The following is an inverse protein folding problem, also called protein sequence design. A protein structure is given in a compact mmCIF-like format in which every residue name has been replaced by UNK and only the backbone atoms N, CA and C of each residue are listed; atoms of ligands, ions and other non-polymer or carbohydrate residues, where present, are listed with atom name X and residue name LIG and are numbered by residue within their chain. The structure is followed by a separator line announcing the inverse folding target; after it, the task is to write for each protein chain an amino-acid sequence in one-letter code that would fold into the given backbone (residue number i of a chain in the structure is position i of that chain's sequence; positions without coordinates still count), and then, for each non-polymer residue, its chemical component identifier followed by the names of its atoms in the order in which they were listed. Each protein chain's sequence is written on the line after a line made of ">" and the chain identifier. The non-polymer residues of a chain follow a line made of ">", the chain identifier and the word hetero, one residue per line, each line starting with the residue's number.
data_IF_908235162769
#
_entry.id   IF_908235162769
#
_cell.length_a   1.000
_cell.length_b   1.000
_cell.length_c   1.000
_cell.angle_alpha   90.00
_cell.angle_beta   90.00
_cell.angle_gamma   90.00
#
_symmetry.space_group_name_H-M   'P 1'
#
loop_
_entity.id
_entity.type
_entity.pdbx_description
1 polymer ?
#
# COMPACT_ATOMS: atom_id res chain seq x y z
N UNK A 1 -18.02 5.19 -4.26
CA UNK A 1 -17.15 6.33 -4.79
C UNK A 1 -15.43 5.73 -4.90
N UNK A 2 -15.07 5.65 -5.81
CA UNK A 2 -13.93 5.28 -6.16
C UNK A 2 -12.36 5.88 -6.07
N UNK A 3 -11.78 5.76 -5.05
CA UNK A 3 -10.29 5.95 -5.38
C UNK A 3 -9.19 5.27 -5.74
N UNK A 4 -8.13 5.65 -6.72
CA UNK A 4 -7.24 5.16 -6.81
C UNK A 4 -5.85 5.70 -6.07
N UNK A 5 -5.04 5.03 -5.81
CA UNK A 5 -3.98 5.84 -4.99
C UNK A 5 -2.62 4.98 -6.02
N UNK A 6 -1.80 6.19 -6.37
CA UNK A 6 -0.41 5.77 -6.58
C UNK A 6 0.77 5.62 -6.07
N UNK A 7 1.79 4.98 -5.80
CA UNK A 7 2.66 4.92 -5.12
C UNK A 7 3.85 6.41 -5.36
N UNK A 8 3.48 6.72 -6.70
CA UNK A 8 4.20 8.27 -6.54
C UNK A 8 3.85 9.02 -6.14
N UNK A 9 2.37 9.38 -6.34
CA UNK A 9 1.34 10.02 -5.22
C UNK A 9 1.65 10.19 -3.64
N UNK A 10 2.00 8.98 -3.20
CA UNK A 10 2.24 8.72 -1.84
C UNK A 10 4.18 9.15 -1.70
N UNK A 11 5.01 8.60 -2.69
CA UNK A 11 5.95 9.32 -2.63
C UNK A 11 6.86 10.70 -2.32
N UNK A 12 5.49 11.47 -3.52
CA UNK A 12 5.98 12.82 -3.02
C UNK A 12 5.38 13.38 -2.23
N UNK A 13 4.79 12.63 -0.80
CA UNK A 13 4.82 13.45 0.01
C UNK A 13 6.03 12.66 1.45
N UNK A 14 7.28 12.43 0.61
CA UNK A 14 7.87 11.47 1.51
C UNK A 14 8.48 9.86 1.58
N UNK A 15 9.42 9.19 1.48
CA UNK A 15 9.78 8.11 1.67
C UNK A 15 8.44 7.11 2.48
N UNK A 16 7.91 5.91 1.96
CA UNK A 16 7.10 5.58 2.85
C UNK A 16 7.77 4.06 3.21
N UNK A 17 8.42 4.96 4.52
CA UNK A 17 8.87 4.04 5.41
C UNK A 17 7.66 2.55 6.13
N UNK A 18 8.00 1.47 6.16
CA UNK A 18 7.49 0.25 6.85
C UNK A 18 6.31 1.16 7.95
N UNK A 19 6.65 1.13 8.35
CA UNK A 19 5.64 1.81 9.93
C UNK A 19 4.56 2.96 9.32
N UNK A 20 5.00 4.27 8.23
CA UNK A 20 3.91 4.96 7.40
C UNK A 20 3.11 4.19 7.26
N UNK A 21 3.59 3.14 6.18
CA UNK A 21 2.58 2.20 5.09
C UNK A 21 1.50 1.72 6.16
N UNK A 22 2.34 1.02 7.28
CA UNK A 22 1.23 0.34 8.48
C UNK A 22 0.08 1.41 8.57
N UNK A 23 0.01 2.65 9.16
CA UNK A 23 -0.64 3.38 9.56
C UNK A 23 -1.83 4.22 8.37
N UNK A 24 -1.25 4.13 7.26
CA UNK A 24 -1.68 4.46 6.42
C UNK A 24 -2.86 3.95 5.92
N UNK A 25 -2.56 2.26 5.89
CA UNK A 25 -3.21 1.07 5.33
C UNK A 25 -4.64 0.87 6.40
N UNK A 26 -4.17 0.95 7.72
CA UNK A 26 -5.01 1.17 9.14
C UNK A 26 -6.11 2.34 8.65
N UNK A 27 -5.97 3.45 8.33
CA UNK A 27 -6.61 4.70 8.41
C UNK A 27 -7.39 4.29 7.06
N UNK A 28 -7.02 3.91 5.83
CA UNK A 28 -7.62 3.90 4.56
C UNK A 28 -8.90 2.53 4.71
N UNK A 29 -8.33 1.38 5.60
CA UNK A 29 -9.43 0.51 5.65
C UNK A 29 -10.64 1.24 6.83
N UNK A 30 -10.40 1.87 7.37
CA UNK A 30 -11.44 2.73 8.49
C UNK A 30 -12.20 3.72 7.40
N UNK A 31 -11.67 4.60 6.86
CA UNK A 31 -12.28 5.38 5.85
C UNK A 31 -13.34 4.40 4.94
N UNK A 32 -12.76 3.28 4.35
CA UNK A 32 -13.39 2.18 3.46
C UNK A 32 -14.58 2.17 4.14
N UNK A 33 -14.69 1.30 5.29
CA UNK A 33 -15.91 0.98 6.08
C UNK A 33 -16.57 1.88 6.50
N UNK A 34 -16.01 3.42 7.08
CA UNK A 34 -17.40 4.35 7.10
C UNK A 34 -17.96 5.20 6.46
N UNK A 35 -17.63 5.09 4.77
CA UNK A 35 -18.07 6.07 4.27
C UNK A 35 -18.50 4.88 2.79
N UNK A 36 -18.08 3.69 2.95
CA UNK A 36 -18.85 2.83 2.20
C UNK A 36 -17.81 3.08 0.78
N UNK A 37 -16.92 3.10 0.74
CA UNK A 37 -16.18 3.90 -0.39
C UNK A 37 -15.12 2.55 -1.12
N UNK A 38 -14.29 2.09 -1.58
CA UNK A 38 -13.10 1.29 -2.51
C UNK A 38 -12.29 2.13 -2.54
N UNK A 39 -11.23 1.75 -2.28
CA UNK A 39 -9.51 2.18 -2.20
C UNK A 39 -9.13 0.89 -2.95
N UNK A 40 -8.43 1.58 -3.98
CA UNK A 40 -7.16 1.02 -4.78
C UNK A 40 -5.99 1.41 -4.72
N UNK A 41 -5.26 0.91 -4.03
CA UNK A 41 -3.71 1.33 -4.14
C UNK A 41 -2.61 0.27 -5.11
N UNK A 42 -1.56 1.54 -5.76
CA UNK A 42 -0.76 0.70 -6.14
C UNK A 42 0.64 0.92 -6.00
N UNK A 43 1.41 -0.55 -5.32
CA UNK A 43 2.13 -0.91 -4.61
C UNK A 43 3.56 -1.57 -5.14
N UNK A 44 4.69 -0.46 -5.09
CA UNK A 44 6.34 -1.21 -5.31
C UNK A 44 6.42 -2.59 -4.57
N UNK A 45 6.98 -3.57 -5.34
CA UNK A 45 7.53 -4.57 -4.73
C UNK A 45 9.13 -4.57 -4.46
N UNK A 46 9.32 -5.34 -3.48
CA UNK A 46 10.87 -5.09 -2.80
C UNK A 46 11.71 -5.51 -3.99
N UNK A 47 13.08 -5.14 -3.81
CA UNK A 47 13.69 -5.95 -4.79
C UNK A 47 13.86 -7.60 -4.46
N UNK A 48 13.37 -8.07 -5.99
CA UNK A 48 13.23 -9.48 -5.51
C UNK A 48 13.68 -10.17 -7.13
N UNK A 49 13.92 -11.50 -6.89
CA UNK A 49 13.89 -12.23 -8.09
C UNK A 49 13.00 -12.58 -8.62
N UNK A 50 13.02 -12.04 -10.10
CA UNK A 50 11.91 -12.06 -10.96
C UNK A 50 11.81 -13.43 -11.56
N UNK A 51 12.56 -14.12 -11.13
CA UNK A 51 11.87 -16.00 -11.93
C UNK A 51 11.39 -16.77 -11.14
N UNK A 52 11.25 -15.83 -9.53
CA UNK A 52 10.10 -16.88 -8.84
C UNK A 52 8.48 -15.93 -8.87
N UNK A 53 7.53 -16.44 -8.38
CA UNK A 53 6.24 -16.10 -7.94
C UNK A 53 6.14 -14.55 -6.77
N UNK A 54 5.26 -14.02 -7.23
CA UNK A 54 4.86 -13.38 -6.48
C UNK A 54 3.88 -13.36 -4.82
N UNK A 55 4.57 -13.49 -3.72
CA UNK A 55 4.25 -13.85 -2.68
C UNK A 55 3.84 -12.28 -1.75
N UNK A 56 2.97 -12.58 -0.38
CA UNK A 56 2.67 -11.68 0.34
C UNK A 56 3.65 -10.93 0.97
N UNK A 57 4.98 -11.80 1.19
CA UNK A 57 6.25 -11.33 1.54
C UNK A 57 6.85 -9.82 0.77
N UNK A 58 6.62 -10.01 -0.53
CA UNK A 58 7.42 -9.40 -1.17
C UNK A 58 6.60 -7.58 -1.07
N UNK A 59 5.47 -7.49 -0.40
CA UNK A 59 4.99 -6.04 -0.51
C UNK A 59 6.30 -5.16 0.15
N UNK A 60 6.30 -4.38 -0.20
CA UNK A 60 7.13 -3.34 0.53
C UNK A 60 6.60 -2.39 1.53
N UNK A 61 7.02 -2.07 2.32
CA UNK A 61 6.85 -1.67 3.58
C UNK A 61 5.33 -2.01 4.16
N UNK A 62 4.78 -3.13 4.11
CA UNK A 62 2.67 -3.29 4.34
C UNK A 62 3.24 -4.99 4.50
N UNK A 63 3.73 -5.78 4.19
CA UNK A 63 3.67 -6.92 4.06
C UNK A 63 3.12 -7.77 5.88
N UNK A 64 3.29 -7.02 6.73
CA UNK A 64 2.65 -7.58 7.91
C UNK A 64 1.55 -6.29 8.30
N UNK A 65 0.63 -6.54 7.70
CA UNK A 65 -0.21 -5.47 8.36
C UNK A 65 -1.01 -6.59 9.18
#
# INVERSE_FOLDING_TARGET
>A
MLFILDSITVAATGSVTARVAKELMKRLKLICGRYNVTVITLMHTRKRDKSKPIEMQDLAGSAKL
#
